data_IF_580442832080
#
_entry.id   IF_580442832080
#
_cell.length_a   1.000
_cell.length_b   1.000
_cell.length_c   1.000
_cell.angle_alpha   90.00
_cell.angle_beta   90.00
_cell.angle_gamma   90.00
#
_symmetry.space_group_name_H-M   'P 1'
#
loop_
_entity.id
_entity.type
_entity.pdbx_description
1 polymer ?
#
# COMPACT_ATOMS: atom_id res chain seq x y z
N UNK A 1 -38.16 -10.24 -61.93
CA UNK A 1 -38.80 -10.32 -60.83
C UNK A 1 -37.28 -9.96 -59.81
N UNK A 2 -37.41 -9.41 -58.96
CA UNK A 2 -36.18 -9.20 -57.99
C UNK A 2 -34.53 -8.24 -58.29
N UNK A 3 -34.39 -7.12 -57.76
CA UNK A 3 -33.79 -5.97 -57.51
C UNK A 3 -32.56 -5.76 -56.81
N UNK A 4 -31.59 -5.30 -57.11
CA UNK A 4 -30.90 -4.51 -56.73
C UNK A 4 -29.60 -4.23 -57.30
N UNK A 5 -29.46 -3.09 -57.77
CA UNK A 5 -29.30 -1.67 -56.96
C UNK A 5 -27.59 -1.42 -56.03
N UNK A 6 -27.05 -0.94 -56.59
CA UNK A 6 -25.28 -0.30 -56.22
C UNK A 6 -25.83 0.34 -54.66
N UNK A 7 -24.42 -0.14 -54.03
CA UNK A 7 -24.48 0.78 -52.83
C UNK A 7 -22.74 1.04 -52.70
N UNK A 8 -22.20 2.17 -52.60
CA UNK A 8 -21.30 3.41 -52.90
C UNK A 8 -20.25 2.61 -51.17
N UNK A 9 -19.47 2.13 -50.83
CA UNK A 9 -19.13 2.07 -49.17
C UNK A 9 -18.57 3.10 -49.02
N UNK A 10 -19.01 4.07 -47.77
CA UNK A 10 -18.50 5.23 -47.65
C UNK A 10 -17.93 4.87 -46.58
N UNK A 11 -16.36 4.78 -46.29
CA UNK A 11 -15.15 4.65 -45.19
C UNK A 11 -15.94 5.73 -44.16
N UNK A 12 -16.57 6.04 -43.64
CA UNK A 12 -16.19 7.30 -42.34
C UNK A 12 -15.50 6.72 -41.19
N UNK A 13 -14.63 7.64 -40.72
CA UNK A 13 -13.89 7.86 -39.98
C UNK A 13 -14.94 7.66 -38.74
N UNK A 14 -14.94 7.12 -37.54
CA UNK A 14 -15.47 7.01 -36.12
C UNK A 14 -13.95 6.78 -35.48
N UNK A 15 -13.38 7.61 -34.89
CA UNK A 15 -12.13 7.65 -33.76
C UNK A 15 -13.11 7.37 -32.89
N UNK A 16 -13.54 5.84 -32.51
CA UNK A 16 -13.46 6.16 -31.00
C UNK A 16 -12.78 6.80 -29.84
N UNK A 17 -12.82 7.59 -29.10
CA UNK A 17 -12.52 8.85 -28.07
C UNK A 17 -13.00 8.01 -26.99
N UNK A 18 -12.26 6.71 -26.18
CA UNK A 18 -12.38 6.46 -25.08
C UNK A 18 -12.95 7.36 -23.58
N UNK A 19 -13.98 7.59 -23.26
CA UNK A 19 -14.22 8.13 -22.06
C UNK A 19 -13.05 8.45 -21.06
N UNK A 20 -12.45 9.41 -21.26
CA UNK A 20 -11.32 9.66 -20.02
C UNK A 20 -11.65 9.31 -18.23
N UNK A 21 -11.30 9.03 -17.58
CA UNK A 21 -11.82 9.14 -16.03
C UNK A 21 -11.67 9.73 -15.95
N UNK A 22 -12.77 10.78 -15.54
CA UNK A 22 -13.18 11.94 -15.05
C UNK A 22 -12.66 12.75 -14.53
N UNK A 23 -11.33 13.43 -14.20
CA UNK A 23 -10.42 14.02 -12.96
C UNK A 23 -11.97 14.80 -12.10
N UNK A 24 -12.09 14.33 -11.03
CA UNK A 24 -12.78 15.06 -9.96
C UNK A 24 -12.60 16.58 -9.82
N UNK A 25 -13.43 17.34 -9.94
CA UNK A 25 -13.05 18.98 -10.25
C UNK A 25 -12.47 19.87 -8.68
N UNK A 26 -12.67 18.74 -7.77
CA UNK A 26 -12.05 19.20 -6.22
C UNK A 26 -11.30 17.87 -5.78
N UNK A 27 -11.43 17.52 -6.41
CA UNK A 27 -9.80 16.48 -6.07
C UNK A 27 -8.52 16.73 -6.61
N UNK A 28 -7.60 18.03 -6.71
CA UNK A 28 -6.42 17.83 -7.29
C UNK A 28 -5.17 16.87 -6.69
N UNK A 29 -4.76 16.86 -7.65
CA UNK A 29 -3.03 15.79 -7.09
C UNK A 29 -2.40 16.23 -5.75
N UNK A 30 -2.39 17.88 -5.37
CA UNK A 30 -1.93 18.14 -4.28
C UNK A 30 -2.88 18.01 -3.00
N UNK A 31 -4.16 17.40 -3.31
CA UNK A 31 -4.84 17.50 -2.35
C UNK A 31 -4.36 16.25 -1.12
N UNK A 32 -4.62 16.23 0.11
CA UNK A 32 -3.32 15.62 1.25
C UNK A 32 -4.60 13.71 1.16
N UNK A 33 -5.86 13.99 0.81
CA UNK A 33 -6.62 12.59 0.55
C UNK A 33 -6.68 12.22 -0.74
N UNK A 34 -5.71 12.57 -1.69
CA UNK A 34 -5.79 12.36 -3.13
C UNK A 34 -5.20 10.77 -3.36
N UNK A 35 -4.60 10.63 -2.75
CA UNK A 35 -4.41 8.82 -2.91
C UNK A 35 -4.98 8.21 -2.59
N UNK A 36 -5.35 8.29 -1.33
CA UNK A 36 -6.42 7.50 -0.26
C UNK A 36 -8.19 7.61 -1.22
N UNK A 37 -8.58 8.45 -1.64
CA UNK A 37 -9.38 9.10 -2.22
C UNK A 37 -9.65 8.19 -3.70
N UNK A 38 -8.88 8.38 -4.32
CA UNK A 38 -8.35 7.50 -5.74
C UNK A 38 -8.35 6.45 -5.49
N UNK A 39 -7.78 5.45 -4.70
CA UNK A 39 -7.16 4.37 -3.86
C UNK A 39 -8.78 3.32 -3.78
N UNK A 40 -9.64 4.35 -2.97
CA UNK A 40 -10.95 4.05 -3.30
C UNK A 40 -11.82 3.95 -3.90
N UNK A 41 -11.57 4.98 -4.72
CA UNK A 41 -12.70 5.03 -5.98
C UNK A 41 -12.03 3.85 -7.07
N UNK A 42 -10.76 3.48 -6.96
CA UNK A 42 -10.18 2.27 -7.37
C UNK A 42 -10.47 0.77 -7.36
N UNK A 43 -10.84 0.74 -6.04
CA UNK A 43 -11.36 -0.03 -5.14
C UNK A 43 -12.69 -0.37 -5.46
N UNK A 44 -13.48 0.48 -6.22
CA UNK A 44 -14.84 1.09 -6.40
C UNK A 44 -15.45 0.65 -4.48
N UNK A 45 -14.73 0.92 -3.33
CA UNK A 45 -15.53 1.31 -2.22
C UNK A 45 -15.72 3.21 -2.44
N UNK A 46 -15.31 3.40 -2.67
CA UNK A 46 -16.05 5.17 -2.97
C UNK A 46 -16.08 5.42 -4.67
N UNK A 47 -17.42 6.59 -4.49
CA UNK A 47 -17.75 6.88 -6.13
C UNK A 47 -17.70 8.62 -5.82
N UNK A 48 -17.42 9.04 -6.66
CA UNK A 48 -18.11 10.50 -6.75
C UNK A 48 -19.79 10.95 -6.74
N UNK A 49 -19.78 12.60 -7.21
CA UNK A 49 -20.87 12.67 -7.30
C UNK A 49 -21.43 13.18 -9.08
N UNK A 50 -22.72 12.97 -9.12
CA UNK A 50 -23.45 13.44 -10.34
C UNK A 50 -22.83 15.02 -10.78
N UNK A 51 -22.11 15.43 -9.96
CA UNK A 51 -21.66 16.73 -10.43
C UNK A 51 -20.17 16.93 -11.07
N UNK A 52 -19.42 15.82 -10.52
CA UNK A 52 -17.73 15.34 -11.25
C UNK A 52 -17.04 15.70 -10.11
N UNK A 53 -17.40 16.08 -8.48
CA UNK A 53 -17.09 16.26 -7.31
C UNK A 53 -16.73 15.24 -6.36
N UNK A 54 -15.96 14.96 -5.66
CA UNK A 54 -15.66 13.78 -4.54
C UNK A 54 -15.66 14.56 -3.48
N UNK A 55 -15.80 16.01 -2.77
CA UNK A 55 -15.91 16.77 -1.85
C UNK A 55 -14.81 16.28 -0.63
N UNK A 56 -13.59 16.12 -0.78
CA UNK A 56 -12.85 15.74 0.28
C UNK A 56 -12.99 15.97 1.72
N UNK A 57 -13.70 17.77 1.49
CA UNK A 57 -13.24 18.28 2.51
C UNK A 57 -14.81 18.62 3.55
N UNK A 58 -15.76 17.63 2.75
CA UNK A 58 -17.41 17.80 3.24
C UNK A 58 -17.54 16.51 4.30
N UNK A 59 -18.43 16.89 5.61
CA UNK A 59 -18.48 15.88 5.92
C UNK A 59 -18.97 14.52 6.11
N UNK A 60 -18.33 13.06 6.00
CA UNK A 60 -18.72 11.89 5.96
C UNK A 60 -20.13 11.32 6.75
N UNK A 61 -21.08 11.34 6.06
CA UNK A 61 -22.78 10.60 6.55
C UNK A 61 -22.55 9.25 6.96
N UNK A 62 -23.14 8.78 7.89
CA UNK A 62 -22.90 7.76 8.69
C UNK A 62 -23.57 6.38 7.53
N UNK A 63 -24.56 6.96 6.75
CA UNK A 63 -24.53 6.02 5.31
C UNK A 63 -23.64 6.12 4.41
N UNK A 64 -23.10 6.73 4.02
CA UNK A 64 -21.65 6.99 3.45
C UNK A 64 -20.99 5.82 3.86
N UNK A 65 -20.36 6.13 5.52
CA UNK A 65 -19.57 5.61 6.17
C UNK A 65 -19.05 3.91 6.54
N UNK A 66 -20.93 3.75 6.60
CA UNK A 66 -21.41 2.04 6.34
C UNK A 66 -21.24 1.23 5.14
N UNK A 67 -21.44 2.37 4.08
CA UNK A 67 -21.63 1.70 3.12
C UNK A 67 -20.08 1.20 2.38
N UNK A 68 -19.21 2.07 2.77
CA UNK A 68 -17.61 2.10 2.04
C UNK A 68 -17.33 1.13 3.46
N UNK A 69 -17.45 0.56 4.74
CA UNK A 69 -16.99 -0.25 5.20
C UNK A 69 -17.69 -1.63 4.46
N UNK A 70 -18.92 -1.48 4.51
CA UNK A 70 -19.08 -2.83 3.79
C UNK A 70 -19.11 -3.40 2.62
N UNK A 71 -18.27 -2.32 1.54
CA UNK A 71 -18.06 -2.92 0.12
C UNK A 71 -16.60 -3.02 0.71
N UNK A 72 -15.87 -2.67 1.53
CA UNK A 72 -14.85 -3.14 2.08
C UNK A 72 -14.00 -4.39 2.16
N UNK A 73 -15.19 -4.62 3.78
CA UNK A 73 -15.04 -5.92 4.75
C UNK A 73 -15.86 -6.85 4.80
N UNK A 74 -17.14 -6.23 4.04
CA UNK A 74 -18.11 -7.45 4.40
C UNK A 74 -19.43 -7.31 2.87
N UNK A 75 -18.96 -7.14 1.77
CA UNK A 75 -19.73 -6.98 0.70
C UNK A 75 -20.42 -7.87 0.08
N UNK A 76 -20.59 -9.13 1.15
CA UNK A 76 -21.40 -10.17 1.11
C UNK A 76 -22.55 -10.23 1.21
N UNK A 77 -22.64 -9.49 2.22
CA UNK A 77 -23.34 -8.74 4.05
C UNK A 77 -24.58 -7.31 3.38
N UNK A 78 -24.00 -7.13 2.19
CA UNK A 78 -24.55 -5.56 1.79
C UNK A 78 -26.46 -5.85 1.15
N UNK A 79 -27.13 -5.31 1.52
CA UNK A 79 -28.23 -5.68 0.97
C UNK A 79 -28.64 -4.71 0.28
N UNK A 80 -29.35 -5.26 -1.09
CA UNK A 80 -30.18 -4.36 -2.12
C UNK A 80 -31.64 -4.24 -1.22
N UNK A 81 -31.90 -2.54 -1.13
CA UNK A 81 -33.05 -2.06 -0.60
C UNK A 81 -33.46 -1.03 -1.91
N UNK A 82 -34.56 -1.60 -2.56
CA UNK A 82 -35.29 -0.94 -3.35
C UNK A 82 -36.29 -0.23 -2.89
N UNK A 83 -36.68 -1.23 -1.69
CA UNK A 83 -38.60 0.05 -1.04
C UNK A 83 -38.08 0.48 0.45
N UNK A 84 -36.36 1.33 0.48
CA UNK A 84 -36.37 1.66 1.45
C UNK A 84 -36.05 3.49 1.45
N UNK A 85 -36.57 3.94 2.68
CA UNK A 85 -36.78 5.63 2.77
C UNK A 85 -35.68 6.10 2.71
N UNK A 86 -34.52 5.38 3.03
CA UNK A 86 -32.80 6.29 2.80
C UNK A 86 -32.17 4.88 1.73
N UNK A 87 -31.48 5.95 1.08
CA UNK A 87 -30.88 4.51 0.02
C UNK A 87 -29.46 3.72 1.00
N UNK A 88 -29.16 4.20 1.59
CA UNK A 88 -27.89 3.15 2.76
C UNK A 88 -27.97 2.47 3.78
N UNK A 89 -29.93 2.18 3.55
CA UNK A 89 -30.69 1.50 4.73
C UNK A 89 -30.17 -0.15 4.32
N UNK A 90 -29.60 -0.26 3.04
CA UNK A 90 -29.09 -1.52 2.49
C UNK A 90 -27.87 -1.93 3.47
N UNK A 91 -27.02 -1.15 3.88
CA UNK A 91 -25.62 -0.60 4.01
C UNK A 91 -25.97 -1.03 6.08
N UNK A 92 -26.52 -0.29 6.62
CA UNK A 92 -26.78 -0.15 8.11
C UNK A 92 -27.32 -1.24 8.20
N UNK A 93 -28.34 -2.49 7.39
CA UNK A 93 -28.83 -3.84 7.70
C UNK A 93 -27.54 -4.91 7.33
N UNK A 94 -26.71 -4.70 6.48
CA UNK A 94 -25.59 -5.44 6.33
C UNK A 94 -24.82 -5.17 7.46
N UNK A 95 -24.48 -4.18 8.11
CA UNK A 95 -23.74 -3.91 9.76
C UNK A 95 -24.07 -4.54 10.56
N UNK A 96 -25.26 -4.58 10.62
CA UNK A 96 -25.58 -5.31 11.37
C UNK A 96 -25.98 -6.39 11.34
N UNK A 97 -26.24 -7.11 10.56
CA UNK A 97 -26.24 -8.56 10.41
C UNK A 97 -24.66 -9.08 10.18
N UNK A 98 -23.74 -8.78 10.29
CA UNK A 98 -22.42 -8.57 11.05
C UNK A 98 -21.45 -7.97 12.32
N UNK A 99 -22.85 -7.84 13.32
CA UNK A 99 -22.39 -7.27 14.59
C UNK A 99 -21.62 -5.76 14.54
N UNK A 100 -21.44 -5.19 13.32
CA UNK A 100 -20.67 -3.87 13.80
C UNK A 100 -21.26 -2.78 13.75
N UNK A 101 -23.04 -3.09 13.70
CA UNK A 101 -23.94 -2.03 14.29
C UNK A 101 -24.52 -2.79 15.48
N UNK A 102 -25.24 -2.53 16.33
CA UNK A 102 -25.65 -3.70 17.10
C UNK A 102 -27.06 -2.74 17.93
N UNK A 103 -28.06 -3.40 17.40
CA UNK A 103 -29.55 -2.71 18.04
C UNK A 103 -29.56 -2.57 19.50
N UNK A 104 -30.04 -1.15 20.09
CA UNK A 104 -29.95 -0.68 21.38
C UNK A 104 -28.35 -0.75 22.11
N UNK A 105 -27.43 -1.09 21.55
CA UNK A 105 -26.48 -0.03 22.11
C UNK A 105 -26.08 1.57 22.54
N UNK A 106 -24.68 1.64 22.45
CA UNK A 106 -24.51 3.64 22.19
C UNK A 106 -24.32 3.93 21.12
N UNK A 107 -24.31 3.23 20.12
CA UNK A 107 -23.65 3.82 18.69
C UNK A 107 -25.06 4.14 18.26
N UNK A 108 -26.13 5.35 18.83
CA UNK A 108 -27.53 5.53 18.36
C UNK A 108 -27.39 5.76 16.90
N UNK A 109 -27.79 4.91 16.25
CA UNK A 109 -27.88 5.21 14.32
C UNK A 109 -29.31 4.54 14.15
N UNK A 110 -30.03 5.04 13.28
CA UNK A 110 -31.45 4.37 12.86
C UNK A 110 -31.28 5.17 11.30
N UNK A 111 -32.17 4.51 10.58
CA UNK A 111 -32.86 4.49 9.05
C UNK A 111 -33.20 5.98 9.21
N UNK A 112 -33.28 6.55 9.72
CA UNK A 112 -33.63 8.40 9.97
C UNK A 112 -32.20 9.42 10.21
N UNK A 113 -31.62 8.35 10.85
CA UNK A 113 -30.08 9.20 10.94
C UNK A 113 -28.76 9.32 10.28
N UNK A 114 -29.44 8.23 9.04
CA UNK A 114 -28.27 7.76 8.16
C UNK A 114 -27.27 8.62 7.37
N UNK A 115 -27.81 10.72 7.34
CA UNK A 115 -27.60 11.39 6.48
C UNK A 115 -26.71 12.52 7.54
N UNK A 116 -26.70 12.20 8.92
CA UNK A 116 -25.98 12.59 10.08
C UNK A 116 -24.32 12.46 9.90
N UNK A 117 -23.79 13.31 9.90
CA UNK A 117 -22.13 12.90 10.18
C UNK A 117 -21.47 12.24 11.03
N UNK A 118 -20.85 11.28 11.02
CA UNK A 118 -19.87 10.42 11.41
C UNK A 118 -18.76 10.46 11.99
N UNK A 119 -18.96 10.40 13.67
CA UNK A 119 -17.68 10.99 14.33
C UNK A 119 -16.08 10.15 14.16
N UNK A 120 -15.09 10.95 14.72
CA UNK A 120 -13.82 10.49 14.42
C UNK A 120 -14.02 9.18 15.25
N UNK A 121 -14.74 9.28 16.96
CA UNK A 121 -14.82 8.08 18.04
C UNK A 121 -15.83 7.52 17.39
N UNK A 122 -17.21 7.14 16.28
CA UNK A 122 -17.90 6.45 16.39
C UNK A 122 -17.00 5.41 15.16
N UNK A 123 -16.61 6.46 14.30
CA UNK A 123 -15.67 5.53 13.41
C UNK A 123 -14.55 4.52 14.20
N UNK A 124 -14.08 4.79 15.11
CA UNK A 124 -12.96 4.05 15.45
C UNK A 124 -13.82 3.36 16.12
N UNK A 125 -15.01 2.78 16.84
CA UNK A 125 -15.68 2.11 16.75
C UNK A 125 -16.02 1.25 16.01
N UNK A 126 -16.14 1.48 14.80
CA UNK A 126 -16.72 0.52 13.69
C UNK A 126 -15.84 -0.22 13.22
N UNK A 127 -14.63 0.81 13.13
CA UNK A 127 -13.70 -0.20 12.31
C UNK A 127 -13.18 -1.05 13.40
N UNK A 128 -12.72 -0.62 14.57
CA UNK A 128 -12.40 -2.04 15.93
C UNK A 128 -12.99 -3.19 15.73
N UNK A 129 -14.46 -2.82 15.79
CA UNK A 129 -15.78 -3.65 15.53
C UNK A 129 -15.56 -4.60 14.44
N UNK A 130 -15.15 -4.15 13.20
CA UNK A 130 -14.93 -4.88 11.64
C UNK A 130 -14.19 -5.47 12.14
N UNK A 131 -12.82 -5.39 12.74
CA UNK A 131 -11.47 -6.18 13.06
C UNK A 131 -11.29 -7.18 14.16
N UNK A 132 -13.18 -6.89 14.77
CA UNK A 132 -13.14 -8.20 15.69
C UNK A 132 -14.22 -9.31 15.06
N UNK A 133 -15.28 -8.64 14.29
CA UNK A 133 -16.31 -9.63 14.15
C UNK A 133 -16.41 -9.75 13.06
N UNK A 134 -15.74 -9.55 11.89
CA UNK A 134 -15.67 -9.71 10.59
C UNK A 134 -14.79 -11.18 9.88
N UNK A 135 -15.05 -11.78 10.23
CA UNK A 135 -14.26 -14.00 10.06
C UNK A 135 -13.57 -13.47 8.84
N UNK A 136 -12.09 -13.89 9.29
CA UNK A 136 -10.82 -13.71 8.36
C UNK A 136 -10.02 -12.34 8.51
N UNK A 137 -10.67 -11.33 9.47
CA UNK A 137 -10.07 -10.47 9.79
C UNK A 137 -9.68 -10.87 11.49
N UNK A 138 -8.66 -10.28 11.90
CA UNK A 138 -8.19 -10.70 13.22
C UNK A 138 -6.86 -10.02 13.67
N UNK A 139 -6.80 -8.82 14.97
CA UNK A 139 -5.41 -8.78 15.49
C UNK A 139 -5.20 -9.06 16.65
N UNK A 140 -4.17 -9.12 17.29
CA UNK A 140 -3.87 -9.57 18.39
C UNK A 140 -4.19 -8.31 18.98
N UNK A 141 -4.39 -8.19 20.30
CA UNK A 141 -4.74 -6.81 21.01
C UNK A 141 -3.47 -6.22 21.69
N UNK A 142 -3.55 -4.95 20.86
CA UNK A 142 -2.21 -4.41 21.41
C UNK A 142 -2.44 -3.65 22.69
N UNK A 143 -1.15 -3.93 23.97
CA UNK A 143 -2.14 -3.13 24.97
C UNK A 143 -0.85 -1.87 24.70
N UNK A 144 -1.29 -0.71 24.69
CA UNK A 144 -0.66 0.78 24.55
C UNK A 144 -0.78 1.94 25.70
N UNK A 145 0.52 2.59 25.79
CA UNK A 145 -0.34 3.08 26.90
C UNK A 145 -0.57 4.48 26.63
N UNK A 146 -1.82 4.82 27.90
CA UNK A 146 -3.01 5.68 27.88
C UNK A 146 -2.18 7.02 27.92
N UNK A 147 -1.09 7.29 27.57
CA UNK A 147 -0.62 8.76 27.61
C UNK A 147 -0.70 9.54 26.54
N UNK A 148 -0.32 8.44 25.44
CA UNK A 148 -0.37 9.45 23.98
C UNK A 148 -1.33 10.21 23.34
N UNK A 149 -2.53 10.10 23.92
CA UNK A 149 -3.76 10.62 23.25
C UNK A 149 -4.06 11.70 24.55
N UNK A 150 -4.02 13.14 24.42
CA UNK A 150 -4.24 14.02 25.59
C UNK A 150 -5.84 14.51 26.13
N UNK A 151 -6.50 14.07 25.29
CA UNK A 151 -7.86 14.09 25.25
C UNK A 151 -8.76 12.74 26.14
N UNK A 152 -8.34 11.81 25.75
CA UNK A 152 -8.89 10.29 25.94
C UNK A 152 -9.19 10.25 27.14
N UNK A 153 -9.31 10.60 28.39
CA UNK A 153 -9.91 10.82 29.72
C UNK A 153 -10.91 11.51 29.76
N UNK A 154 -11.29 12.71 28.44
CA UNK A 154 -12.17 13.36 28.20
C UNK A 154 -13.31 12.71 27.45
N UNK A 155 -13.12 11.30 27.15
CA UNK A 155 -14.08 10.82 25.91
C UNK A 155 -14.52 9.50 26.89
N UNK A 156 -15.98 9.51 26.59
CA UNK A 156 -16.67 8.52 27.10
C UNK A 156 -16.44 7.33 27.15
N UNK A 157 -16.40 6.03 28.26
CA UNK A 157 -15.70 5.21 28.36
C UNK A 157 -15.62 4.24 27.29
N UNK A 158 -16.86 3.97 27.00
CA UNK A 158 -17.68 3.34 25.69
C UNK A 158 -17.03 3.22 24.20
N UNK A 159 -16.05 4.64 24.38
CA UNK A 159 -14.98 4.78 23.16
C UNK A 159 -13.66 4.55 23.01
N UNK A 160 -12.64 4.78 24.55
CA UNK A 160 -11.34 5.08 24.64
C UNK A 160 -11.35 3.51 24.10
N UNK A 161 -11.61 2.43 24.06
CA UNK A 161 -10.69 1.38 24.22
C UNK A 161 -10.52 1.10 22.63
N UNK A 162 -11.66 1.15 21.91
CA UNK A 162 -12.11 1.13 20.11
C UNK A 162 -10.76 2.26 19.51
N UNK A 163 -10.90 3.39 20.38
CA UNK A 163 -10.33 4.28 19.76
C UNK A 163 -8.61 4.05 19.98
N UNK A 164 -8.05 3.46 21.23
CA UNK A 164 -7.04 3.08 21.55
C UNK A 164 -6.38 1.92 20.41
N UNK A 165 -7.35 0.85 20.68
CA UNK A 165 -7.06 -0.39 19.51
C UNK A 165 -6.70 0.12 18.00
N UNK A 166 -7.17 1.35 17.93
CA UNK A 166 -6.92 1.68 16.41
C UNK A 166 -6.01 2.73 16.18
N UNK A 167 -5.63 2.97 17.77
CA UNK A 167 -4.66 4.40 17.54
C UNK A 167 -3.31 3.81 17.56
N UNK A 168 -3.35 2.27 18.45
CA UNK A 168 -2.14 1.71 18.44
C UNK A 168 -1.66 0.92 17.73
N UNK A 169 -2.74 0.45 16.30
CA UNK A 169 -2.06 -0.07 14.98
C UNK A 169 -2.08 0.72 14.04
N UNK A 170 -2.27 2.51 14.11
CA UNK A 170 -1.97 3.21 12.96
C UNK A 170 -3.13 3.74 12.47
N UNK A 171 -4.16 3.00 12.48
CA UNK A 171 -5.58 3.01 11.73
C UNK A 171 -5.96 4.65 11.61
N UNK A 172 -6.16 4.98 12.99
CA UNK A 172 -6.71 6.41 13.14
C UNK A 172 -5.39 6.84 13.94
N UNK A 173 -5.26 8.47 13.57
CA UNK A 173 -3.93 9.33 13.92
C UNK A 173 -4.55 10.01 14.91
N UNK A 174 -3.94 10.95 15.92
CA UNK A 174 -4.12 12.43 16.49
C UNK A 174 -4.12 13.27 16.12
N UNK A 175 -4.21 14.45 16.17
CA UNK A 175 -3.64 15.86 15.96
C UNK A 175 -2.62 16.16 16.39
N UNK A 176 -1.88 17.29 16.02
CA UNK A 176 -0.30 17.73 15.86
C UNK A 176 -0.45 18.19 17.68
N UNK A 177 -1.77 19.06 18.18
CA UNK A 177 -1.73 18.74 19.79
C UNK A 177 -1.77 17.98 20.67
N UNK A 178 -1.89 16.58 20.39
CA UNK A 178 -1.94 15.30 20.74
C UNK A 178 -3.10 14.92 20.87
N UNK A 179 -4.43 15.64 20.72
CA UNK A 179 -5.74 15.35 21.02
C UNK A 179 -5.99 14.70 19.88
N UNK A 180 -7.30 13.43 20.62
CA UNK A 180 -7.75 12.31 19.51
C UNK A 180 -9.29 13.34 18.85
N UNK A 181 -9.93 14.57 19.11
CA UNK A 181 -10.51 15.19 18.91
C UNK A 181 -11.69 14.08 18.62
N UNK A 182 -12.56 13.21 19.65
CA UNK A 182 -13.23 12.19 19.17
C UNK A 182 -14.59 12.77 18.71
N UNK A 183 -15.37 13.65 19.62
CA UNK A 183 -16.65 14.07 18.78
C UNK A 183 -16.43 15.00 17.75
N UNK A 184 -15.61 14.90 17.04
CA UNK A 184 -15.30 16.12 16.01
C UNK A 184 -16.18 14.82 14.40
N UNK A 185 -16.43 15.66 13.62
CA UNK A 185 -16.95 15.03 12.41
C UNK A 185 -16.15 14.61 11.21
N UNK A 186 -15.82 13.55 10.59
CA UNK A 186 -15.19 13.44 10.03
C UNK A 186 -15.29 13.87 8.49
N UNK A 187 -14.20 14.43 7.62
CA UNK A 187 -14.55 14.54 6.18
C UNK A 187 -14.76 13.10 4.79
N UNK A 188 -15.10 13.37 4.47
CA UNK A 188 -15.17 12.21 3.27
C UNK A 188 -13.61 11.59 2.51
N UNK A 189 -12.89 13.09 2.79
CA UNK A 189 -10.85 12.17 2.69
C UNK A 189 -10.53 11.91 3.40
N UNK A 190 -11.18 11.64 4.50
CA UNK A 190 -10.68 11.24 6.05
C UNK A 190 -11.00 10.12 5.95
N UNK A 191 -12.50 10.00 5.76
CA UNK A 191 -12.77 8.51 5.72
C UNK A 191 -11.97 7.46 4.65
N UNK A 192 -12.00 8.06 3.52
CA UNK A 192 -11.18 7.38 2.75
C UNK A 192 -9.59 6.90 3.05
N UNK A 193 -9.28 7.50 4.35
CA UNK A 193 -7.93 7.52 4.46
C UNK A 193 -7.91 6.85 5.59
N UNK A 194 -9.19 6.44 6.36
CA UNK A 194 -8.87 5.50 7.35
C UNK A 194 -9.51 4.42 6.97
N UNK A 195 -10.63 3.80 5.87
CA UNK A 195 -10.49 2.69 5.07
C UNK A 195 -9.48 1.95 4.70
N UNK A 196 -8.55 2.92 4.31
CA UNK A 196 -7.48 2.29 3.33
C UNK A 196 -6.47 2.21 4.40
N UNK A 197 -6.01 2.68 5.27
CA UNK A 197 -5.04 2.21 6.34
C UNK A 197 -5.66 0.77 7.42
N UNK A 198 -7.10 0.68 7.67
CA UNK A 198 -7.83 -0.13 8.03
C UNK A 198 -7.49 -1.42 6.46
N UNK A 199 -7.51 -1.09 5.48
CA UNK A 199 -7.05 -2.42 4.92
C UNK A 199 -5.19 -2.75 4.97
N UNK A 200 -4.74 -1.79 5.09
CA UNK A 200 -3.22 -2.57 5.06
C UNK A 200 -2.52 -3.22 5.90
N UNK A 201 -3.52 -2.59 7.21
CA UNK A 201 -3.43 -2.83 8.18
C UNK A 201 -4.09 -4.47 9.06
N UNK A 202 -5.06 -4.99 8.05
CA UNK A 202 -5.49 -6.63 8.04
C UNK A 202 -4.54 -7.12 7.14
N UNK A 203 -3.62 -6.72 5.74
CA UNK A 203 -2.67 -7.51 5.39
C UNK A 203 -1.06 -7.25 5.82
N UNK A 204 -0.98 -6.64 7.03
CA UNK A 204 0.45 -6.42 7.82
C UNK A 204 0.56 -6.28 9.42
N UNK A 205 1.42 -6.81 9.75
CA UNK A 205 1.45 -6.67 11.45
C UNK A 205 2.35 -6.72 11.94
N UNK A 206 2.56 -5.85 12.86
CA UNK A 206 3.58 -5.73 14.34
C UNK A 206 4.83 -5.35 13.64
N UNK A 207 5.78 -4.36 13.93
CA UNK A 207 5.75 -3.54 15.18
C UNK A 207 6.84 -2.51 16.06
N UNK A 208 6.95 -1.05 15.52
CA UNK A 208 7.85 -0.05 16.86
C UNK A 208 9.61 -0.08 16.65
N UNK A 209 10.47 0.64 16.34
CA UNK A 209 10.76 2.22 16.72
C UNK A 209 11.67 2.46 16.67
N UNK A 210 12.36 3.52 17.25
CA UNK A 210 13.54 4.58 16.98
C UNK A 210 14.63 4.75 18.46
N UNK A 211 15.77 5.65 17.91
CA UNK A 211 16.31 6.74 17.21
C UNK A 211 17.37 7.11 16.64
N UNK A 212 17.31 8.39 16.26
CA UNK A 212 18.54 9.82 16.30
C UNK A 212 19.33 10.14 15.48
N UNK A 213 19.41 11.42 14.54
CA UNK A 213 20.49 12.44 14.24
C UNK A 213 22.19 11.99 12.96
N UNK A 214 22.10 12.91 12.51
CA UNK A 214 23.43 13.14 11.77
C UNK A 214 23.37 13.63 10.21
N UNK A 215 22.23 14.56 9.48
CA UNK A 215 22.64 15.46 8.93
C UNK A 215 22.83 15.57 7.35
N UNK A 216 21.89 16.51 6.20
CA UNK A 216 22.10 16.81 5.48
C UNK A 216 22.63 16.67 3.87
N UNK A 217 21.91 17.01 2.44
CA UNK A 217 22.04 17.62 1.38
C UNK A 217 23.21 16.90 0.32
N UNK A 218 22.40 16.91 -0.93
CA UNK A 218 23.19 17.88 -2.08
C UNK A 218 23.45 16.94 -4.00
N UNK A 219 22.06 17.17 -4.31
CA UNK A 219 22.30 17.16 -5.69
C UNK A 219 22.79 15.85 -6.62
N UNK A 220 22.19 16.40 -7.74
CA UNK A 220 22.40 15.22 -9.01
C UNK A 220 23.35 15.31 -10.01
N UNK A 221 23.65 13.70 -10.83
CA UNK A 221 24.47 14.59 -12.30
C UNK A 221 24.44 12.65 -12.62
N UNK A 222 24.11 12.99 -13.92
CA UNK A 222 23.75 11.73 -15.07
C UNK A 222 24.96 10.65 -14.52
N UNK A 223 25.09 9.28 -14.63
CA UNK A 223 25.84 8.26 -14.39
C UNK A 223 26.37 6.85 -15.70
N UNK A 224 28.17 7.31 -15.49
CA UNK A 224 28.14 6.37 -16.74
C UNK A 224 27.49 4.52 -16.71
N UNK A 225 28.20 4.08 -17.62
CA UNK A 225 27.27 2.27 -17.65
C UNK A 225 28.41 0.99 -17.29
N UNK A 226 28.11 0.45 -16.42
CA UNK A 226 28.70 -0.68 -16.03
C UNK A 226 28.96 -1.75 -16.82
N UNK A 227 29.77 -2.04 -16.74
CA UNK A 227 31.39 -3.07 -17.49
C UNK A 227 30.91 -4.18 -16.87
N UNK A 228 30.29 -5.04 -17.40
CA UNK A 228 30.52 -6.56 -16.90
C UNK A 228 31.48 -7.47 -17.59
N UNK A 229 32.18 -8.49 -16.97
CA UNK A 229 33.16 -9.33 -16.62
C UNK A 229 32.53 -10.78 -17.49
N UNK A 230 33.54 -11.28 -18.32
CA UNK A 230 32.85 -12.33 -19.48
C UNK A 230 33.05 -13.81 -18.11
N UNK A 231 31.91 -14.35 -18.59
CA UNK A 231 31.87 -15.71 -17.39
C UNK A 231 31.68 -15.52 -15.97
N UNK A 232 30.86 -14.28 -15.82
CA UNK A 232 30.18 -14.49 -14.34
C UNK A 232 28.49 -14.52 -14.47
N UNK A 233 27.66 -15.51 -14.94
CA UNK A 233 26.62 -15.82 -14.97
C UNK A 233 25.82 -14.96 -13.81
N UNK A 234 25.85 -15.54 -12.88
CA UNK A 234 25.39 -14.45 -11.56
C UNK A 234 25.35 -12.93 -11.52
N UNK A 235 25.92 -12.77 -12.17
CA UNK A 235 25.86 -10.95 -12.74
C UNK A 235 24.64 -10.71 -13.48
N UNK A 236 24.43 -11.79 -14.91
CA UNK A 236 23.70 -11.32 -16.02
C UNK A 236 22.80 -10.97 -15.57
N UNK A 237 21.93 -10.72 -15.78
CA UNK A 237 20.49 -10.03 -15.74
C UNK A 237 19.62 -11.12 -16.26
N UNK A 238 18.52 -10.94 -15.38
CA UNK A 238 17.53 -12.19 -15.87
C UNK A 238 17.85 -13.71 -15.75
N UNK A 239 17.01 -14.62 -15.50
CA UNK A 239 17.14 -15.93 -14.92
C UNK A 239 17.77 -16.41 -15.96
N UNK A 240 19.23 -17.59 -15.80
CA UNK A 240 19.57 -18.44 -16.38
C UNK A 240 19.90 -19.90 -14.97
N UNK A 241 20.66 -20.93 -16.11
CA UNK A 241 21.27 -22.38 -15.70
C UNK A 241 22.06 -22.02 -14.04
N UNK A 242 23.14 -20.70 -14.12
CA UNK A 242 23.88 -20.99 -13.17
C UNK A 242 22.89 -20.36 -11.74
N UNK A 243 22.70 -19.19 -12.38
CA UNK A 243 21.03 -18.62 -11.12
C UNK A 243 20.65 -19.46 -10.24
N UNK A 244 19.77 -20.04 -11.00
CA UNK A 244 18.64 -21.50 -11.10
C UNK A 244 19.27 -22.73 -10.41
N UNK A 245 20.48 -23.10 -10.75
CA UNK A 245 21.36 -24.29 -10.12
C UNK A 245 21.98 -23.72 -8.62
N UNK A 246 22.31 -22.19 -8.54
CA UNK A 246 22.77 -21.11 -7.20
C UNK A 246 21.71 -21.59 -6.16
N UNK A 247 20.81 -21.24 -6.49
CA UNK A 247 18.93 -21.10 -5.95
C UNK A 247 18.48 -22.64 -5.52
N UNK A 248 17.99 -23.18 -6.86
CA UNK A 248 17.57 -24.79 -5.92
C UNK A 248 18.33 -26.12 -6.19
N UNK A 249 19.79 -25.78 -6.63
CA UNK A 249 20.22 -27.00 -6.61
C UNK A 249 19.91 -27.50 -8.09
N UNK A 250 19.11 -27.48 -9.17
CA UNK A 250 19.27 -27.63 -10.26
C UNK A 250 18.65 -26.33 -11.29
N UNK A 251 19.24 -26.46 -12.65
CA UNK A 251 18.62 -25.24 -13.54
C UNK A 251 16.76 -26.04 -13.84
N UNK A 252 16.46 -26.95 -13.67
CA UNK A 252 15.27 -27.44 -14.03
C UNK A 252 14.05 -27.33 -13.24
N UNK A 253 15.03 -26.55 -11.69
CA UNK A 253 13.51 -25.83 -11.00
C UNK A 253 13.93 -24.28 -10.91
N UNK A 254 12.81 -23.55 -10.84
CA UNK A 254 12.49 -22.18 -10.42
C UNK A 254 11.92 -21.59 -9.47
N UNK A 255 10.71 -22.17 -9.08
CA UNK A 255 9.98 -21.95 -7.62
C UNK A 255 9.82 -23.35 -6.90
N UNK A 256 9.61 -23.15 -5.91
CA UNK A 256 8.77 -24.15 -4.66
C UNK A 256 7.21 -24.38 -4.63
N UNK A 257 7.11 -25.53 -4.35
CA UNK A 257 6.05 -25.93 -4.71
C UNK A 257 5.08 -26.12 -2.86
N UNK A 258 5.52 -26.03 -1.82
CA UNK A 258 5.26 -25.52 -0.25
C UNK A 258 5.69 -24.37 0.19
N UNK A 259 5.02 -24.14 0.86
CA UNK A 259 5.65 -23.14 2.23
C UNK A 259 6.60 -23.36 2.74
N UNK A 260 6.74 -24.75 3.29
CA UNK A 260 7.70 -25.34 4.09
C UNK A 260 9.25 -25.46 3.46
N UNK A 261 8.71 -26.11 2.15
CA UNK A 261 10.07 -26.55 1.24
C UNK A 261 11.07 -24.92 1.04
N UNK A 262 10.07 -23.89 0.78
CA UNK A 262 10.44 -22.34 0.57
C UNK A 262 11.41 -22.06 1.77
N UNK A 263 10.21 -22.23 2.78
CA UNK A 263 11.07 -21.69 4.24
C UNK A 263 12.12 -22.56 5.05
N UNK A 264 11.99 -23.65 4.16
CA UNK A 264 13.33 -24.35 4.56
C UNK A 264 14.55 -23.77 3.96
N UNK A 265 14.62 -23.68 2.52
CA UNK A 265 15.79 -22.50 1.69
C UNK A 265 15.75 -20.58 1.95
N UNK A 266 15.14 -20.50 3.23
CA UNK A 266 15.24 -18.77 3.36
C UNK A 266 15.94 -18.59 4.95
N UNK A 267 16.70 -17.82 4.89
CA UNK A 267 17.37 -17.18 5.61
C UNK A 267 17.39 -15.53 6.21
N UNK A 268 16.98 -15.32 7.39
CA UNK A 268 17.14 -13.69 7.79
C UNK A 268 18.36 -13.22 7.17
N UNK A 269 18.85 -12.06 6.53
CA UNK A 269 19.93 -10.92 6.55
C UNK A 269 19.51 -9.69 7.52
N UNK A 270 20.38 -9.36 7.85
CA UNK A 270 20.95 -8.31 8.36
C UNK A 270 21.22 -7.32 7.70
N UNK A 271 21.34 -5.90 7.38
CA UNK A 271 22.13 -5.66 6.79
C UNK A 271 22.34 -3.91 7.06
N UNK A 272 23.37 -3.38 6.63
CA UNK A 272 22.80 -1.58 7.18
C UNK A 272 22.95 -0.65 6.41
N UNK A 273 21.88 0.14 6.67
CA UNK A 273 21.24 1.42 5.77
C UNK A 273 21.12 2.48 6.43
N UNK A 274 21.25 3.59 5.79
CA UNK A 274 20.25 4.61 6.09
C UNK A 274 19.25 4.97 6.60
N UNK A 275 19.16 5.75 7.74
CA UNK A 275 17.22 5.97 8.43
C UNK A 275 17.81 7.35 7.85
N UNK A 276 16.74 8.07 7.46
CA UNK A 276 16.31 9.46 7.40
C UNK A 276 15.38 9.70 8.11
N UNK A 277 15.63 11.34 9.05
CA UNK A 277 14.56 11.38 10.22
C UNK A 277 13.72 12.56 9.34
N UNK A 278 12.15 12.26 9.69
CA UNK A 278 11.16 12.79 8.63
C UNK A 278 11.06 14.31 9.30
N UNK A 279 11.53 14.25 10.49
CA UNK A 279 11.65 15.56 11.41
C UNK A 279 12.74 16.36 11.04
N UNK A 280 14.00 16.01 11.05
CA UNK A 280 14.55 16.85 11.33
C UNK A 280 15.55 16.95 9.56
N UNK A 281 15.33 15.95 8.91
CA UNK A 281 16.00 16.05 7.20
C UNK A 281 17.61 15.46 7.67
N UNK A 282 17.77 14.29 8.12
CA UNK A 282 18.90 13.89 9.13
C UNK A 282 19.18 12.50 9.31
N UNK A 283 20.05 11.89 8.26
CA UNK A 283 20.48 10.90 8.22
C UNK A 283 21.27 10.20 9.43
N UNK A 284 20.92 8.39 9.69
CA UNK A 284 21.64 7.73 10.56
C UNK A 284 22.09 6.72 9.96
N UNK A 285 23.15 5.92 10.50
CA UNK A 285 23.46 4.99 10.32
C UNK A 285 22.54 3.60 11.49
N UNK A 286 21.70 2.88 10.35
CA UNK A 286 21.35 1.50 10.65
C UNK A 286 21.17 0.56 10.76
N UNK A 287 20.29 -0.13 11.06
CA UNK A 287 20.49 -2.01 10.30
C UNK A 287 18.57 -2.02 9.74
N UNK A 288 18.63 -2.76 8.88
CA UNK A 288 17.45 -3.73 8.39
C UNK A 288 17.65 -5.40 8.13
N UNK A 289 16.55 -6.20 9.04
CA UNK A 289 16.13 -7.34 9.16
C UNK A 289 15.29 -8.01 7.87
N UNK A 290 15.62 -8.59 7.29
CA UNK A 290 14.74 -8.66 5.89
C UNK A 290 14.80 -10.94 5.80
N UNK A 291 14.08 -11.46 4.97
CA UNK A 291 14.03 -12.62 5.15
C UNK A 291 14.23 -13.06 3.34
N UNK A 292 15.37 -13.31 2.97
CA UNK A 292 15.19 -14.11 2.00
C UNK A 292 16.43 -15.46 1.20
N UNK A 293 16.40 -15.74 0.16
CA UNK A 293 17.18 -16.57 -0.50
C UNK A 293 18.20 -17.01 0.63
N UNK A 294 18.71 -18.20 1.36
CA UNK A 294 20.06 -18.62 1.76
C UNK A 294 21.11 -18.38 0.81
N UNK A 295 20.79 -18.59 -0.44
CA UNK A 295 22.12 -18.65 -1.43
C UNK A 295 22.29 -16.82 -1.71
N UNK A 296 21.57 -16.62 -1.82
CA UNK A 296 21.98 -14.77 -2.06
C UNK A 296 21.60 -14.32 -0.37
N UNK A 297 22.36 -14.33 0.56
CA UNK A 297 22.39 -13.66 1.45
C UNK A 297 23.78 -12.93 1.82
N UNK A 298 24.69 -13.56 1.34
CA UNK A 298 25.79 -12.93 1.15
C UNK A 298 25.50 -11.71 0.05
N UNK A 299 25.34 -11.55 -1.33
CA UNK A 299 25.35 -11.08 -1.96
C UNK A 299 24.05 -9.66 -1.50
N UNK A 300 23.38 -10.39 -0.67
CA UNK A 300 22.13 -8.88 0.01
C UNK A 300 23.49 -8.07 1.23
N UNK A 301 23.96 -8.79 2.04
CA UNK A 301 24.83 -7.96 2.87
C UNK A 301 25.77 -7.23 2.28
N UNK A 302 26.44 -7.85 0.85
CA UNK A 302 27.40 -6.98 0.21
C UNK A 302 26.63 -6.09 -0.42
N UNK A 303 25.55 -5.83 -0.93
CA UNK A 303 24.88 -5.06 -1.78
C UNK A 303 24.59 -3.46 -0.76
N UNK A 304 24.09 -4.07 0.04
CA UNK A 304 23.35 -3.51 1.21
C UNK A 304 24.83 -2.01 1.91
N UNK A 305 25.76 -3.15 2.11
CA UNK A 305 27.13 -2.65 2.75
C UNK A 305 27.48 -1.91 1.41
N UNK A 306 27.27 -2.14 0.45
CA UNK A 306 27.88 -0.43 -0.92
C UNK A 306 26.78 0.22 -0.95
N UNK A 307 25.45 0.20 -0.92
CA UNK A 307 24.89 0.92 -0.87
C UNK A 307 24.85 2.10 0.24
N UNK A 308 25.20 1.12 1.47
CA UNK A 308 25.36 2.32 2.82
C UNK A 308 27.32 2.83 2.43
N UNK A 309 27.69 2.58 2.28
CA UNK A 309 29.15 3.21 1.78
C UNK A 309 28.90 4.38 0.70
N UNK A 310 28.42 3.92 -0.46
CA UNK A 310 27.87 5.25 -1.36
C UNK A 310 28.20 6.17 -0.88
N UNK A 311 28.69 7.47 -1.34
CA UNK A 311 28.29 8.74 -1.19
C UNK A 311 26.84 9.19 -0.85
N UNK A 312 26.33 8.68 -1.91
CA UNK A 312 24.72 9.07 -1.93
C UNK A 312 24.05 9.09 -0.61
N UNK A 313 24.13 7.49 0.62
CA UNK A 313 23.86 7.51 1.71
C UNK A 313 22.21 7.48 1.27
N UNK A 314 21.72 6.41 0.04
CA UNK A 314 20.24 6.43 -0.05
C UNK A 314 19.46 6.04 1.24
N UNK A 315 18.56 6.59 1.62
CA UNK A 315 17.92 6.28 3.15
C UNK A 315 17.23 4.99 2.70
N UNK A 316 16.66 4.05 3.28
CA UNK A 316 16.28 2.39 2.92
C UNK A 316 15.36 2.57 4.47
N UNK A 317 14.46 2.94 4.78
CA UNK A 317 13.06 2.85 6.31
C UNK A 317 12.99 1.47 6.04
N UNK A 318 11.91 1.15 4.84
CA UNK A 318 11.51 -0.44 4.67
C UNK A 318 12.22 -1.25 3.32
N UNK A 319 12.09 -2.52 3.79
CA UNK A 319 12.59 -3.46 2.65
C UNK A 319 11.57 -4.50 3.14
N UNK A 320 10.93 -5.17 1.86
CA UNK A 320 10.14 -6.70 1.99
C UNK A 320 11.05 -7.49 1.29
N UNK A 321 11.36 -8.50 1.65
CA UNK A 321 11.82 -9.65 1.25
C UNK A 321 10.97 -10.85 0.68
N UNK A 322 11.31 -12.09 1.15
CA UNK A 322 10.66 -13.22 1.28
C UNK A 322 9.46 -13.30 1.97
N UNK A 323 8.09 -13.58 0.74
CA UNK A 323 6.81 -13.17 1.17
C UNK A 323 6.20 -14.47 0.58
N UNK A 324 5.61 -15.71 1.20
CA UNK A 324 5.11 -16.70 0.55
C UNK A 324 3.38 -16.41 0.33
N UNK A 325 3.21 -16.07 -1.13
CA UNK A 325 1.72 -15.71 -1.42
C UNK A 325 1.05 -17.44 -2.32
N UNK A 326 1.48 -17.99 -2.16
CA UNK A 326 1.14 -19.74 -2.78
C UNK A 326 1.71 -20.06 -3.64
N UNK A 327 1.76 -21.58 -3.65
CA UNK A 327 2.55 -22.39 -5.18
C UNK A 327 2.18 -21.95 -6.41
N UNK A 328 1.02 -21.40 -6.30
CA UNK A 328 0.69 -20.61 -7.81
C UNK A 328 1.25 -19.20 -7.97
N UNK A 329 1.92 -18.54 -7.25
CA UNK A 329 2.25 -17.51 -6.68
C UNK A 329 3.93 -17.15 -7.76
N UNK A 330 3.83 -16.26 -9.17
CA UNK A 330 4.81 -16.70 -9.80
C UNK A 330 5.49 -15.18 -9.33
N UNK A 331 5.74 -14.59 -8.28
CA UNK A 331 6.64 -13.26 -8.07
C UNK A 331 7.54 -13.66 -7.41
N UNK A 332 8.42 -13.06 -7.20
CA UNK A 332 10.05 -13.40 -6.79
C UNK A 332 10.13 -13.24 -5.24
N UNK A 333 9.40 -12.89 -4.66
CA UNK A 333 9.22 -12.56 -3.23
C UNK A 333 8.97 -14.08 -2.56
N UNK A 334 7.80 -15.23 -3.25
CA UNK A 334 7.24 -16.22 -3.11
C UNK A 334 8.76 -17.13 -2.92
N UNK A 335 10.29 -16.83 -3.33
CA UNK A 335 11.01 -17.83 -3.69
C UNK A 335 12.47 -16.79 -2.95
N UNK A 336 11.99 -15.02 -2.45
CA UNK A 336 13.07 -15.00 -1.73
C UNK A 336 14.08 -14.10 -2.41
N UNK A 337 13.96 -14.17 -3.74
CA UNK A 337 15.23 -14.03 -4.86
C UNK A 337 14.74 -12.72 -5.02
N UNK A 338 13.97 -11.44 -4.36
CA UNK A 338 13.92 -10.21 -4.92
C UNK A 338 13.27 -9.47 -3.11
N UNK A 339 13.70 -8.05 -3.55
CA UNK A 339 13.59 -7.20 -2.48
C UNK A 339 12.52 -6.02 -2.80
N UNK A 340 11.73 -5.57 -1.93
CA UNK A 340 11.15 -4.15 -2.63
C UNK A 340 11.35 -3.05 -1.31
N UNK A 341 12.25 -1.66 -2.22
CA UNK A 341 12.58 -1.14 -1.19
C UNK A 341 11.57 0.18 -1.45
N UNK A 342 11.55 1.03 0.00
CA UNK A 342 10.57 2.15 0.42
C UNK A 342 9.20 1.83 -0.60
N UNK A 343 8.85 1.10 -0.76
CA UNK A 343 7.61 0.78 -1.33
C UNK A 343 6.68 2.37 -1.34
N UNK A 344 6.28 3.15 -0.87
CA UNK A 344 5.29 3.94 -0.48
C UNK A 344 6.22 5.23 -1.84
N UNK A 345 7.20 5.61 -1.37
CA UNK A 345 7.61 6.57 -2.36
C UNK A 345 8.56 6.07 -3.80
N UNK A 346 8.35 4.31 -4.19
CA UNK A 346 8.79 3.71 -4.96
C UNK A 346 7.57 2.78 -5.85
N UNK A 347 6.45 3.16 -6.29
CA UNK A 347 5.47 2.43 -6.06
C UNK A 347 5.13 1.48 -7.77
N UNK A 348 4.12 0.55 -7.53
CA UNK A 348 3.98 -0.23 -8.30
C UNK A 348 3.34 0.43 -9.67
N UNK A 349 3.36 0.68 -10.83
CA UNK A 349 2.48 1.55 -11.60
C UNK A 349 2.64 0.43 -12.81
N UNK A 350 0.74 0.20 -13.15
CA UNK A 350 0.70 -0.68 -14.61
C UNK A 350 0.71 0.18 -15.61
N UNK A 351 0.63 -0.50 -16.67
CA UNK A 351 0.49 0.61 -18.13
C UNK A 351 -0.50 1.33 -18.36
N UNK A 352 -1.94 1.11 -17.99
CA UNK A 352 -3.01 1.96 -17.40
C UNK A 352 -2.50 3.26 -16.39
N UNK A 353 -1.63 3.18 -15.62
CA UNK A 353 -1.81 4.28 -15.05
C UNK A 353 -1.70 3.69 -13.13
N UNK A 354 -2.86 2.59 -13.15
CA UNK A 354 -3.43 1.83 -12.14
C UNK A 354 -1.87 1.55 -10.64
N UNK A 355 -1.96 2.15 -9.62
CA UNK A 355 -1.20 1.78 -9.01
C UNK A 355 -1.57 0.86 -8.07
N UNK A 356 -0.44 -0.37 -8.25
CA UNK A 356 -0.67 -1.60 -7.53
C UNK A 356 0.05 -1.92 -6.34
N UNK A 357 0.85 -0.96 -5.84
CA UNK A 357 1.31 -0.42 -4.47
C UNK A 357 1.99 0.34 -4.08
N UNK A 358 2.77 0.89 -3.08
CA UNK A 358 3.16 2.62 -3.16
C UNK A 358 1.89 3.80 -3.25
N UNK A 359 3.05 4.55 -3.21
CA UNK A 359 2.15 6.01 -3.72
C UNK A 359 2.47 6.84 -5.17
N UNK A 360 3.95 7.36 -5.07
CA UNK A 360 4.27 7.73 -6.12
C UNK A 360 6.14 7.64 -6.32
N UNK A 361 6.68 8.01 -7.28
CA UNK A 361 8.27 8.38 -7.48
C UNK A 361 8.58 9.38 -8.03
N UNK A 362 9.26 10.07 -7.07
CA UNK A 362 9.50 11.34 -7.71
C UNK A 362 10.63 11.93 -7.25
N UNK A 363 12.14 10.42 -7.74
CA UNK A 363 13.60 11.53 -7.56
C UNK A 363 13.86 12.23 -7.27
N UNK A 364 14.86 12.77 -6.16
CA UNK A 364 15.31 14.29 -6.25
C UNK A 364 14.17 15.46 -5.81
N UNK A 365 13.07 15.03 -5.31
CA UNK A 365 12.08 15.79 -4.55
C UNK A 365 11.62 14.81 -3.32
N UNK A 366 11.63 13.75 -3.44
CA UNK A 366 11.24 12.68 -2.34
C UNK A 366 12.73 12.16 -1.81
N UNK A 367 12.99 12.25 -0.99
CA UNK A 367 14.71 11.47 -0.39
C UNK A 367 14.54 10.01 -0.36
N UNK A 368 13.52 9.54 -0.19
CA UNK A 368 12.90 8.03 -0.35
C UNK A 368 12.90 7.68 -1.91
N UNK A 369 12.73 8.08 -2.96
CA UNK A 369 12.19 7.61 -3.86
C UNK A 369 13.58 7.22 -4.66
N UNK A 370 14.06 6.19 -5.32
CA UNK A 370 15.41 5.89 -5.91
C UNK A 370 15.25 6.74 -7.17
N UNK A 371 16.29 7.01 -7.47
CA UNK A 371 16.52 7.72 -9.11
C UNK A 371 17.20 6.53 -9.85
N UNK A 372 16.84 5.87 -10.61
CA UNK A 372 17.37 5.58 -11.88
C UNK A 372 18.65 5.04 -12.07
N UNK A 373 19.41 6.61 -11.84
CA UNK A 373 20.87 6.44 -12.04
C UNK A 373 21.55 6.53 -10.29
N UNK A 374 20.55 6.68 -9.51
CA UNK A 374 21.00 6.28 -8.39
C UNK A 374 21.88 4.97 -7.81
N UNK A 375 22.19 5.11 -6.39
CA UNK A 375 23.24 4.00 -5.71
C UNK A 375 22.75 2.59 -5.46
N UNK A 376 21.47 2.75 -5.28
CA UNK A 376 20.61 1.45 -5.35
C UNK A 376 20.36 0.92 -6.54
N UNK A 377 20.03 1.81 -7.38
CA UNK A 377 20.13 0.60 -9.21
C UNK A 377 20.65 0.10 -9.23
N UNK A 378 22.44 1.32 -9.56
CA UNK A 378 23.43 1.26 -10.04
C UNK A 378 24.14 -0.43 -9.25
N UNK A 379 23.78 -0.41 -8.40
CA UNK A 379 24.77 -1.20 -7.22
C UNK A 379 23.88 -2.73 -7.20
N UNK A 380 22.57 -2.85 -6.81
CA UNK A 380 21.79 -4.15 -7.20
C UNK A 380 22.08 -4.37 -8.80
N UNK A 381 22.64 -3.86 -9.82
CA UNK A 381 22.78 -4.16 -10.96
C UNK A 381 24.31 -4.65 -11.50
N UNK A 382 24.96 -4.02 -10.63
CA UNK A 382 26.34 -4.63 -10.58
C UNK A 382 26.25 -5.94 -9.77
N UNK A 383 25.88 -6.49 -8.90
CA UNK A 383 25.68 -7.88 -8.62
C UNK A 383 24.28 -8.89 -9.31
N UNK A 384 23.88 -8.09 -10.70
CA UNK A 384 23.26 -8.98 -11.45
C UNK A 384 21.76 -8.94 -11.24
N UNK A 385 20.93 -8.39 -10.36
CA UNK A 385 19.76 -7.57 -10.03
C UNK A 385 18.99 -6.27 -10.94
N UNK A 386 17.50 -7.02 -11.57
CA UNK A 386 17.13 -6.37 -12.76
C UNK A 386 16.30 -5.62 -11.69
N UNK A 387 16.05 -4.21 -11.98
CA UNK A 387 15.28 -3.22 -11.28
C UNK A 387 13.81 -3.08 -12.25
N UNK A 388 12.96 -3.17 -10.98
CA UNK A 388 11.55 -3.02 -11.64
C UNK A 388 11.01 -1.83 -13.02
N UNK A 389 11.64 -0.51 -12.32
CA UNK A 389 11.40 0.80 -12.71
C UNK A 389 11.89 0.65 -14.84
N UNK A 390 12.83 -0.33 -14.59
CA UNK A 390 13.40 -0.51 -16.56
C UNK A 390 13.27 -2.38 -16.49
N UNK A 391 13.20 -3.45 -15.87
CA UNK A 391 13.10 -4.30 -16.18
C UNK A 391 11.81 -4.81 -17.04
N UNK A 392 11.00 -4.44 -17.02
CA UNK A 392 9.83 -5.07 -17.90
C UNK A 392 9.72 -3.95 -18.26
N UNK A 393 9.09 -4.42 -19.70
CA UNK A 393 8.78 -3.17 -21.21
C UNK A 393 6.85 -2.76 -20.63
N UNK A 394 6.44 -3.32 -19.89
CA UNK A 394 5.37 -2.35 -19.29
C UNK A 394 4.51 -1.85 -17.90
N UNK A 395 5.06 -2.82 -16.80
CA UNK A 395 5.09 -2.74 -15.63
C UNK A 395 6.05 -1.44 -15.24
N UNK A 396 5.65 -0.63 -14.27
CA UNK A 396 6.87 0.06 -13.54
C UNK A 396 6.81 -0.25 -12.17
N UNK A 397 8.07 -1.07 -11.46
CA UNK A 397 8.08 -0.83 -10.21
C UNK A 397 9.02 -0.71 -9.68
N UNK A 398 9.09 0.20 -9.44
CA UNK A 398 9.92 1.43 -8.59
C UNK A 398 10.75 0.78 -7.44
N UNK A 399 10.27 0.07 -6.56
CA UNK A 399 10.75 -0.42 -5.52
C UNK A 399 11.50 -1.72 -5.54
N UNK A 400 11.45 -2.39 -6.67
CA UNK A 400 11.44 -3.89 -7.05
C UNK A 400 12.87 -3.99 -7.44
N UNK A 401 13.60 -4.80 -7.01
CA UNK A 401 14.80 -5.45 -7.30
C UNK A 401 14.63 -7.03 -7.39
N UNK A 402 14.98 -7.22 -8.69
CA UNK A 402 14.69 -9.12 -8.45
C UNK A 402 15.85 -9.77 -8.99
N UNK A 403 16.32 -10.67 -8.35
CA UNK A 403 17.13 -11.79 -8.98
C UNK A 403 17.42 -12.46 -9.91
N UNK A 404 16.32 -12.57 -10.71
CA UNK A 404 15.64 -13.59 -11.65
C UNK A 404 14.90 -12.68 -12.79
N UNK A 405 15.37 -11.42 -12.87
CA UNK A 405 14.77 -10.66 -13.51
C UNK A 405 13.00 -10.42 -14.05
N UNK A 406 12.56 -11.89 -14.49
CA UNK A 406 10.63 -11.58 -15.03
C UNK A 406 10.31 -12.61 -13.99
#
# INVERSE_FOLDING_TARGET
>A
MKKAASVLLLLLFLAGTTPFAAAYTDLPSGHWAYADMSRAVECKLMTGLPDGSMRPDAPLSWGEWLTLMGRAFYPGALQTSSDAEHWAAGALRGAEAVGVVQQGDFLSVTGGSLDRPVTRQETAVLLDRVLRNVKGLSLTKVDVDLAEISDLDDMPETYRGPVLQCYARGIVTGREDGSFGGGESLTRGAGAVLLMRALDRTETGTGQTAPENSGAWGQSGELPPVSVQPGDGLRELGSNDEKLTRLFGTAQQSRYATEEEAGANMTQVTVPVWKLSRETGEKTGSTITFTVHAAIADDMTAVFTEIYNDPEQFPIYSVEGYAWRGASATGEHNCGTAVDINANENYQVYPDGRVGAGSHWTPGEDPWSIPEDGSVVRIFRSYGYSWGGNAWPTNRDYMHFSYLGV
#
